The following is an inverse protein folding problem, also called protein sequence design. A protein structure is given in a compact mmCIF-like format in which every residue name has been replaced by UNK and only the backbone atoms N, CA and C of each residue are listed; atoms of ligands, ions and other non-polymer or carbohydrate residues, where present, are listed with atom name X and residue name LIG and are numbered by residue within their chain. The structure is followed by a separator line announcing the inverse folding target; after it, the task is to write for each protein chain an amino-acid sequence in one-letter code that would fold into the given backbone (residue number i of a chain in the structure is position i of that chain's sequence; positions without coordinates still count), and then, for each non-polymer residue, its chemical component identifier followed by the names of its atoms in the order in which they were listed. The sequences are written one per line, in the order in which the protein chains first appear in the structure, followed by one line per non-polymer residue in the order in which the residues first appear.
data_IF_742949362372
#
_entry.id   IF_742949362372
#
_cell.length_a   1.000
_cell.length_b   1.000
_cell.length_c   1.000
_cell.angle_alpha   90.00
_cell.angle_beta   90.00
_cell.angle_gamma   90.00
#
_symmetry.space_group_name_H-M   'P 1'
#
loop_
_entity.id
_entity.type
_entity.pdbx_description
1 polymer ?
#
# COMPACT_ATOMS: atom_id res chain seq x y z
N UNK A 1 -22.19 37.06 23.86
CA UNK A 1 -21.19 36.11 23.54
C UNK A 1 -21.75 35.16 22.72
N UNK A 2 -21.22 34.97 21.42
CA UNK A 2 -21.67 34.02 20.45
C UNK A 2 -21.74 32.71 20.66
N UNK A 3 -22.76 32.07 20.60
CA UNK A 3 -22.92 30.87 20.66
C UNK A 3 -24.16 29.90 19.71
N UNK A 4 -23.91 28.45 19.79
CA UNK A 4 -24.52 27.76 18.80
C UNK A 4 -24.66 28.35 17.57
N UNK A 5 -23.70 28.67 17.30
CA UNK A 5 -23.57 29.60 15.78
C UNK A 5 -21.99 29.17 14.89
N UNK A 6 -21.98 29.66 13.69
CA UNK A 6 -20.72 29.32 12.81
C UNK A 6 -20.29 30.83 13.14
N UNK A 7 -19.01 30.69 13.18
CA UNK A 7 -18.17 32.35 13.23
C UNK A 7 -17.07 32.09 12.28
N UNK A 8 -16.96 33.44 11.26
CA UNK A 8 -16.03 32.92 9.91
C UNK A 8 -15.13 34.09 10.62
N UNK A 9 -13.64 33.57 10.84
CA UNK A 9 -12.76 34.76 11.50
C UNK A 9 -11.51 34.79 10.17
N UNK A 10 -11.05 36.18 9.96
CA UNK A 10 -11.14 36.89 9.02
C UNK A 10 -9.63 36.58 9.35
N UNK A 11 -8.71 36.53 10.56
CA UNK A 11 -7.38 36.48 11.06
C UNK A 11 -6.72 35.33 10.44
N UNK A 12 -7.75 34.32 10.12
CA UNK A 12 -7.31 32.48 10.33
C UNK A 12 -7.68 32.14 8.70
N UNK A 13 -8.39 32.68 8.38
CA UNK A 13 -9.62 32.55 6.71
C UNK A 13 -10.16 31.44 7.41
N UNK A 14 -10.87 31.06 8.16
CA UNK A 14 -11.42 30.00 8.74
C UNK A 14 -13.04 29.85 9.25
N UNK A 15 -13.69 29.08 8.85
CA UNK A 15 -15.07 28.77 10.18
C UNK A 15 -14.86 27.79 11.15
N UNK A 16 -15.49 28.77 12.19
CA UNK A 16 -15.67 27.91 13.55
C UNK A 16 -17.11 27.61 13.80
N UNK A 17 -17.23 26.47 14.85
CA UNK A 17 -18.52 26.64 15.12
C UNK A 17 -18.70 26.32 16.43
N UNK A 18 -19.44 27.61 17.67
CA UNK A 18 -19.39 27.68 18.94
C UNK A 18 -19.94 27.01 19.40
N UNK A 19 -20.14 26.23 20.61
CA UNK A 19 -20.97 25.61 21.05
C UNK A 19 -22.11 26.78 22.54
N UNK A 20 -22.84 25.86 23.34
CA UNK A 20 -23.54 26.86 24.01
C UNK A 20 -22.90 27.41 25.14
N UNK A 21 -21.36 26.63 25.16
CA UNK A 21 -20.94 27.42 26.57
C UNK A 21 -19.83 28.48 25.63
N UNK A 22 -20.31 28.63 24.32
CA UNK A 22 -19.43 29.70 23.54
C UNK A 22 -17.94 29.08 23.41
N UNK A 23 -17.59 27.93 23.41
CA UNK A 23 -16.07 27.43 23.05
C UNK A 23 -16.35 26.90 21.73
N UNK A 24 -15.31 27.16 20.91
CA UNK A 24 -15.57 25.97 19.22
C UNK A 24 -15.31 24.54 19.63
N UNK A 25 -15.67 23.95 18.89
CA UNK A 25 -15.39 22.73 18.70
C UNK A 25 -14.58 22.21 18.08
N UNK A 26 -14.36 20.82 18.42
CA UNK A 26 -13.01 20.06 17.74
C UNK A 26 -13.27 18.31 17.42
N UNK A 27 -12.80 17.81 16.24
CA UNK A 27 -13.42 16.85 15.96
C UNK A 27 -14.96 16.55 15.33
N UNK A 28 -15.50 15.65 15.89
CA UNK A 28 -16.40 15.17 14.58
C UNK A 28 -17.69 15.80 15.78
N UNK A 29 -18.71 16.53 15.19
CA UNK A 29 -19.83 17.12 15.81
C UNK A 29 -20.64 17.46 14.80
N UNK A 30 -22.54 17.14 15.32
CA UNK A 30 -23.41 16.93 14.83
C UNK A 30 -23.70 18.24 15.41
N UNK A 31 -24.37 19.23 13.96
CA UNK A 31 -25.26 20.55 13.84
C UNK A 31 -26.63 20.06 13.21
N UNK A 32 -27.76 20.27 13.73
CA UNK A 32 -28.81 19.90 13.38
C UNK A 32 -28.93 19.17 12.24
N UNK A 33 -28.75 17.65 13.20
CA UNK A 33 -28.67 16.21 12.16
C UNK A 33 -27.85 16.15 10.90
N UNK A 34 -26.73 17.20 10.88
CA UNK A 34 -25.50 16.96 9.97
C UNK A 34 -24.17 16.94 10.67
N UNK A 35 -23.31 15.92 10.08
CA UNK A 35 -22.45 15.71 11.01
C UNK A 35 -21.06 16.53 10.54
N UNK A 36 -20.37 18.17 10.73
CA UNK A 36 -19.12 18.09 10.38
C UNK A 36 -17.84 17.99 11.18
N UNK A 37 -16.89 17.94 10.74
CA UNK A 37 -15.57 17.66 11.25
C UNK A 37 -14.63 19.16 11.53
N UNK A 38 -14.10 18.93 12.38
CA UNK A 38 -13.09 20.26 13.19
C UNK A 38 -11.57 19.74 13.37
N UNK A 39 -10.85 20.75 13.21
CA UNK A 39 -9.40 20.48 13.43
C UNK A 39 -9.79 20.44 14.60
N UNK A 40 -8.39 19.71 15.82
CA UNK A 40 -7.92 20.10 17.21
C UNK A 40 -7.90 21.78 17.65
N UNK A 41 -7.55 22.98 16.74
CA UNK A 41 -7.62 24.02 16.83
C UNK A 41 -9.18 24.78 16.39
N UNK A 42 -9.97 23.94 16.19
CA UNK A 42 -11.68 24.29 15.98
C UNK A 42 -11.61 24.41 14.60
N UNK A 43 -10.83 25.09 13.55
CA UNK A 43 -11.51 24.98 11.99
C UNK A 43 -11.83 23.77 11.80
N UNK A 44 -12.85 24.28 10.77
CA UNK A 44 -14.08 23.46 10.47
C UNK A 44 -13.28 23.02 8.86
N UNK A 45 -13.64 21.77 9.21
CA UNK A 45 -12.71 21.25 7.68
C UNK A 45 -13.94 20.77 6.72
N UNK A 46 -14.27 21.56 5.67
CA UNK A 46 -15.51 21.88 4.32
C UNK A 46 -15.75 20.95 3.72
N UNK A 47 -14.53 20.41 3.81
CA UNK A 47 -14.28 18.84 2.42
C UNK A 47 -13.17 18.08 2.81
N UNK A 48 -13.57 17.65 3.59
CA UNK A 48 -12.37 16.38 4.11
C UNK A 48 -12.19 15.05 2.69
N UNK A 49 -11.18 15.04 2.21
CA UNK A 49 -11.05 14.38 1.45
C UNK A 49 -9.79 13.46 1.80
N UNK A 50 -9.41 13.17 3.18
CA UNK A 50 -8.70 12.78 3.83
C UNK A 50 -8.85 12.06 4.90
N UNK A 51 -9.20 11.41 5.47
CA UNK A 51 -9.35 10.29 6.62
C UNK A 51 -8.22 9.45 7.56
N UNK A 52 -8.23 9.24 8.53
CA UNK A 52 -6.94 8.60 9.41
C UNK A 52 -7.97 7.35 10.02
N UNK A 53 -7.16 6.90 10.44
CA UNK A 53 -7.95 5.44 10.98
C UNK A 53 -7.95 5.01 12.38
N UNK A 54 -8.95 5.48 13.07
CA UNK A 54 -8.76 5.39 14.88
C UNK A 54 -8.50 4.09 15.44
N UNK A 55 -9.08 2.65 15.02
CA UNK A 55 -9.09 1.50 15.57
C UNK A 55 -7.30 0.97 15.35
N UNK A 56 -7.01 -0.03 15.91
CA UNK A 56 -6.20 -0.79 15.90
C UNK A 56 -6.51 -1.55 14.54
N UNK A 57 -7.42 -1.88 14.18
CA UNK A 57 -7.63 -2.52 13.05
C UNK A 57 -8.82 -2.09 12.23
N UNK A 58 -9.15 -1.76 11.35
CA UNK A 58 -10.46 -1.60 10.53
C UNK A 58 -10.39 -2.21 9.17
N UNK A 59 -11.67 -2.60 8.46
CA UNK A 59 -12.00 -3.28 7.41
C UNK A 59 -12.69 -2.19 6.56
N UNK A 60 -11.84 -2.69 4.78
CA UNK A 60 -12.57 -1.97 4.09
C UNK A 60 -13.13 -3.19 3.30
N UNK A 61 -14.99 -2.86 2.91
CA UNK A 61 -15.26 -2.90 2.32
C UNK A 61 -15.49 -3.28 1.16
N UNK A 62 -16.15 -4.03 0.19
CA UNK A 62 -16.44 -3.94 -0.87
C UNK A 62 -18.18 -3.36 -1.14
N UNK A 63 -19.04 -3.23 -2.19
CA UNK A 63 -20.03 -2.75 -1.56
C UNK A 63 -21.48 -3.50 -1.31
N UNK A 64 -20.92 -5.10 -1.71
CA UNK A 64 -21.82 -5.98 -1.11
C UNK A 64 -21.90 -6.47 0.29
N UNK A 65 -20.51 -5.65 0.76
CA UNK A 65 -20.29 -6.31 2.21
C UNK A 65 -19.38 -7.20 2.60
N UNK A 66 -18.87 -7.85 1.10
CA UNK A 66 -17.90 -8.56 1.90
C UNK A 66 -16.24 -7.96 1.88
N UNK A 67 -14.90 -8.45 2.99
CA UNK A 67 -14.38 -8.01 3.37
C UNK A 67 -12.74 -7.55 2.00
N UNK A 68 -12.72 -6.70 1.66
CA UNK A 68 -11.65 -6.84 0.77
C UNK A 68 -10.39 -6.85 1.44
N UNK A 69 -10.03 -5.54 2.60
CA UNK A 69 -8.87 -5.55 3.01
C UNK A 69 -9.28 -5.05 4.10
N UNK A 70 -7.93 -4.55 5.09
CA UNK A 70 -8.11 -4.44 6.96
C UNK A 70 -6.74 -3.42 6.35
N UNK A 71 -6.84 -2.41 7.57
CA UNK A 71 -5.75 -1.34 7.66
C UNK A 71 -5.64 -1.27 9.10
N UNK A 72 -4.46 -0.58 9.42
CA UNK A 72 -3.64 -0.74 10.90
C UNK A 72 -4.34 0.86 11.28
N UNK A 73 -4.39 1.12 12.75
CA UNK A 73 -4.34 2.14 13.16
C UNK A 73 -3.55 3.28 12.55
N UNK A 74 -3.95 4.58 12.42
CA UNK A 74 -3.05 5.83 11.97
C UNK A 74 -3.00 5.62 10.27
N UNK A 75 -3.85 4.57 9.95
CA UNK A 75 -3.44 4.87 7.95
C UNK A 75 -3.99 6.06 7.39
N UNK A 76 -3.84 6.56 6.84
CA UNK A 76 -4.47 7.18 6.07
C UNK A 76 -4.85 7.00 4.88
N UNK A 77 -6.50 7.06 4.70
CA UNK A 77 -7.03 6.61 3.61
C UNK A 77 -7.66 7.80 2.49
N UNK A 78 -7.67 7.81 1.41
CA UNK A 78 -8.64 9.21 0.92
C UNK A 78 -10.10 8.77 0.62
N UNK A 79 -10.81 9.98 0.71
CA UNK A 79 -12.27 10.01 -0.30
C UNK A 79 -12.43 9.36 -1.21
N UNK A 80 -13.36 8.08 -1.68
CA UNK A 80 -13.30 7.94 -3.01
C UNK A 80 -15.19 8.24 -3.69
N UNK A 81 -15.12 8.51 -4.76
CA UNK A 81 -16.02 8.70 -5.59
C UNK A 81 -17.37 8.05 -5.76
N UNK A 82 -17.35 6.69 -5.23
CA UNK A 82 -18.50 5.80 -4.82
C UNK A 82 -19.64 6.07 -3.89
N UNK A 83 -20.88 5.88 -4.38
CA UNK A 83 -21.80 6.18 -3.52
C UNK A 83 -22.43 5.11 -2.53
N UNK A 84 -22.10 5.53 -1.18
CA UNK A 84 -22.36 4.27 -0.03
C UNK A 84 -24.18 4.22 -0.02
N UNK A 85 -24.24 2.42 -0.45
CA UNK A 85 -25.55 2.47 -0.08
C UNK A 85 -25.97 2.53 1.38
N UNK A 86 -25.09 2.68 2.39
CA UNK A 86 -25.42 2.56 3.71
C UNK A 86 -24.72 3.68 4.44
N UNK A 87 -25.52 4.85 5.08
CA UNK A 87 -25.54 6.06 5.79
C UNK A 87 -24.33 5.85 6.81
N UNK A 88 -23.77 4.64 7.30
CA UNK A 88 -22.85 4.22 8.16
C UNK A 88 -21.25 3.98 7.53
N UNK A 89 -21.49 4.10 6.30
CA UNK A 89 -20.02 4.25 5.70
C UNK A 89 -19.58 4.90 4.62
N UNK A 90 -18.36 5.12 4.59
CA UNK A 90 -18.12 5.77 3.28
C UNK A 90 -17.74 5.44 2.44
N UNK A 91 -16.63 5.94 1.37
CA UNK A 91 -16.10 5.45 0.09
C UNK A 91 -14.88 5.64 0.31
N UNK A 92 -14.06 5.28 0.52
CA UNK A 92 -12.66 5.08 0.44
C UNK A 92 -11.53 4.81 -0.65
N UNK A 93 -10.74 5.03 -0.93
CA UNK A 93 -9.36 4.83 -1.89
C UNK A 93 -7.98 4.72 -1.14
N UNK A 94 -7.44 3.42 -1.07
CA UNK A 94 -5.98 3.36 -0.42
C UNK A 94 -5.30 2.56 -1.61
N UNK A 95 -4.07 2.59 -1.60
CA UNK A 95 -3.07 2.21 -2.47
C UNK A 95 -3.55 0.75 -3.42
N UNK A 96 -4.86 1.95 -4.43
CA UNK A 96 -4.82 1.57 -5.44
C UNK A 96 -6.36 0.41 -4.80
N UNK A 97 -6.74 -0.01 -3.84
CA UNK A 97 -7.85 -0.12 -3.18
C UNK A 97 -9.23 0.49 -3.65
N UNK A 98 -10.37 0.73 -3.65
CA UNK A 98 -11.70 1.28 -3.73
C UNK A 98 -12.45 0.32 -3.02
N UNK A 99 -13.01 0.79 -1.81
CA UNK A 99 -14.09 -0.10 -1.44
C UNK A 99 -15.16 1.13 -0.11
N UNK A 100 -15.42 0.26 0.90
CA UNK A 100 -16.08 1.41 1.77
C UNK A 100 -15.41 0.92 3.31
N UNK A 101 -15.85 2.23 4.07
CA UNK A 101 -15.26 1.55 5.55
C UNK A 101 -16.01 2.75 5.75
N UNK A 102 -16.26 1.95 8.05
CA UNK A 102 -16.85 2.18 8.71
C UNK A 102 -16.97 4.13 9.00
N UNK A 103 -17.89 5.00 9.15
CA UNK A 103 -17.24 6.08 10.01
C UNK A 103 -16.80 5.78 11.01
N UNK A 104 -17.51 5.58 11.82
CA UNK A 104 -17.29 4.92 13.15
C UNK A 104 -15.70 5.40 12.86
N UNK A 105 -14.74 4.22 12.70
CA UNK A 105 -13.80 3.86 12.52
C UNK A 105 -12.98 5.05 12.19
N UNK A 106 -12.67 6.01 11.61
CA UNK A 106 -12.23 7.18 10.65
C UNK A 106 -12.56 8.39 11.60
N UNK A 107 -11.43 8.95 10.88
CA UNK A 107 -11.58 11.15 11.70
C UNK A 107 -11.26 11.62 10.21
N UNK A 108 -11.87 12.33 9.84
CA UNK A 108 -11.82 13.34 8.87
C UNK A 108 -10.49 14.01 9.73
N UNK A 109 -9.06 14.73 8.50
CA UNK A 109 -8.23 15.63 8.82
C UNK A 109 -7.45 16.42 7.54
N UNK A 110 -7.56 17.45 7.78
CA UNK A 110 -6.61 18.19 6.96
C UNK A 110 -5.37 17.97 6.46
N UNK A 111 -4.90 18.19 5.06
CA UNK A 111 -3.82 17.87 4.56
C UNK A 111 -2.95 19.28 4.70
N UNK A 112 -3.48 19.82 5.16
CA UNK A 112 -2.33 21.32 5.49
C UNK A 112 -2.11 20.88 6.89
N UNK A 113 -2.94 20.59 7.64
CA UNK A 113 -2.83 20.55 9.30
C UNK A 113 -2.03 19.26 10.34
N UNK A 114 -1.73 17.82 8.87
CA UNK A 114 -1.69 16.96 9.13
C UNK A 114 -0.67 16.46 7.78
N UNK A 115 0.35 15.04 8.47
CA UNK A 115 1.00 15.05 7.34
C UNK A 115 -0.08 13.64 6.67
N UNK A 116 -0.08 13.74 5.28
CA UNK A 116 -1.13 13.21 4.34
C UNK A 116 0.05 12.55 3.52
N UNK A 117 0.25 10.79 3.35
CA UNK A 117 1.13 10.48 2.03
C UNK A 117 1.35 11.26 1.21
N UNK A 118 1.71 11.35 0.35
CA UNK A 118 2.36 12.02 -0.92
C UNK A 118 3.53 11.77 -1.39
N UNK A 119 3.30 11.67 -2.75
CA UNK A 119 4.71 12.03 -3.64
C UNK A 119 5.43 13.06 -3.93
N UNK A 120 6.83 12.94 -3.99
CA UNK A 120 8.27 13.98 -4.09
C UNK A 120 8.69 13.84 -4.99
N UNK A 121 9.38 13.92 -5.83
CA UNK A 121 10.92 13.75 -6.69
C UNK A 121 12.23 14.69 -6.52
N UNK A 122 12.94 14.01 -6.54
CA UNK A 122 14.57 14.93 -6.52
C UNK A 122 15.08 15.06 -7.76
N UNK A 123 14.58 14.58 -8.92
CA UNK A 123 14.99 14.71 -9.81
C UNK A 123 15.63 13.15 -10.38
N UNK A 124 16.38 12.57 -10.09
CA UNK A 124 16.28 11.04 -10.18
C UNK A 124 15.50 10.04 -9.80
N UNK A 125 14.65 10.14 -8.98
CA UNK A 125 13.52 9.07 -8.26
C UNK A 125 12.80 9.69 -8.02
N UNK A 126 11.18 9.52 -8.24
CA UNK A 126 10.20 9.74 -7.27
C UNK A 126 10.07 8.51 -6.14
N UNK A 127 9.49 9.63 -4.64
CA UNK A 127 9.23 9.21 -3.75
C UNK A 127 7.91 8.83 -3.15
N UNK A 128 7.42 7.95 -2.36
CA UNK A 128 6.32 8.08 -1.66
C UNK A 128 6.43 8.42 -0.58
N UNK A 129 6.32 8.95 -0.01
CA UNK A 129 6.21 9.65 1.46
C UNK A 129 5.16 9.25 1.71
N UNK A 130 5.27 8.30 2.76
CA UNK A 130 4.60 7.38 3.88
C UNK A 130 4.68 8.34 4.95
N UNK A 131 5.37 8.86 5.78
CA UNK A 131 5.38 9.69 7.17
C UNK A 131 6.44 10.34 7.12
N UNK A 132 6.62 11.78 8.00
CA UNK A 132 7.81 12.34 8.06
C UNK A 132 9.10 11.82 8.18
N UNK A 133 9.46 10.52 8.09
CA UNK A 133 10.08 9.84 8.45
C UNK A 133 10.41 8.57 7.85
N UNK A 134 9.56 8.38 6.95
CA UNK A 134 9.33 6.92 5.43
C UNK A 134 9.55 7.57 4.47
N UNK A 135 10.28 7.40 3.42
CA UNK A 135 10.02 7.67 2.00
C UNK A 135 10.50 6.57 1.30
N UNK A 136 9.69 6.08 0.27
CA UNK A 136 9.98 4.78 -0.36
C UNK A 136 9.84 5.00 -1.89
N UNK A 137 11.68 4.47 -2.26
CA UNK A 137 11.74 5.03 -3.33
C UNK A 137 10.54 4.40 -4.29
N UNK A 138 9.66 4.77 -5.34
CA UNK A 138 9.06 3.78 -6.38
C UNK A 138 9.89 3.73 -7.56
N UNK A 139 9.94 4.66 -8.35
CA UNK A 139 10.44 4.45 -9.72
C UNK A 139 11.60 5.96 -10.17
N UNK A 140 12.32 5.82 -11.26
CA UNK A 140 12.50 6.98 -11.83
C UNK A 140 12.21 8.12 -11.99
N UNK A 141 13.01 9.55 -12.25
CA UNK A 141 12.11 10.50 -11.92
C UNK A 141 11.06 11.08 -13.13
N UNK A 142 10.25 11.57 -13.14
CA UNK A 142 9.09 11.76 -14.53
C UNK A 142 9.17 13.00 -14.59
N UNK A 143 9.18 13.38 -15.97
CA UNK A 143 9.60 15.19 -16.07
C UNK A 143 7.92 15.89 -15.89
N UNK A 144 7.18 15.02 -15.73
CA UNK A 144 5.80 15.88 -15.55
C UNK A 144 6.05 15.98 -13.60
N UNK A 145 6.48 15.64 -13.03
CA UNK A 145 6.64 16.20 -11.83
C UNK A 145 8.15 17.41 -11.39
N UNK A 146 7.35 18.27 -10.92
CA UNK A 146 8.24 19.38 -10.68
C UNK A 146 9.21 18.81 -9.06
N UNK A 147 10.34 18.76 -8.87
CA UNK A 147 11.42 18.90 -7.83
C UNK A 147 10.73 19.51 -6.38
N UNK A 148 10.81 18.19 -5.57
CA UNK A 148 10.35 18.56 -4.42
C UNK A 148 9.01 19.51 -4.05
N UNK A 149 8.39 19.25 -5.32
CA UNK A 149 6.64 19.31 -5.09
C UNK A 149 5.87 18.36 -4.77
N UNK A 150 5.10 18.43 -3.94
CA UNK A 150 4.21 17.39 -3.44
C UNK A 150 3.22 17.07 -4.35
N UNK A 151 3.02 15.95 -4.52
CA UNK A 151 1.79 15.10 -4.97
C UNK A 151 0.92 14.40 -4.85
N UNK A 152 -0.24 14.33 -4.57
CA UNK A 152 -1.32 13.51 -4.20
C UNK A 152 -1.56 12.02 -5.03
N UNK A 153 -1.71 11.03 -4.95
CA UNK A 153 -2.16 9.99 -5.55
C UNK A 153 -2.80 9.04 -5.02
N UNK A 154 -4.21 8.16 -5.28
CA UNK A 154 -4.22 7.22 -4.20
C UNK A 154 -3.52 5.86 -5.14
N UNK A 155 -2.99 6.07 -5.85
CA UNK A 155 -2.26 4.45 -6.44
C UNK A 155 -1.12 5.00 -6.92
N UNK A 156 -0.47 5.84 -6.93
CA UNK A 156 0.91 6.24 -7.29
C UNK A 156 1.51 6.51 -8.90
N UNK A 157 0.01 6.43 -9.60
CA UNK A 157 0.16 6.05 -11.01
C UNK A 157 -0.37 7.46 -11.72
N UNK A 158 -2.01 7.85 -11.45
CA UNK A 158 -2.80 9.09 -11.46
C UNK A 158 -2.36 9.78 -10.46
N UNK A 159 -2.03 11.12 -11.04
CA UNK A 159 -2.14 12.38 -10.41
C UNK A 159 -2.90 13.47 -11.11
N UNK A 160 -3.13 14.49 -10.10
CA UNK A 160 -4.23 15.84 -11.13
C UNK A 160 -3.55 16.01 -12.24
N UNK A 161 -3.94 16.26 -12.96
CA UNK A 161 -3.43 16.60 -14.36
C UNK A 161 -1.98 15.61 -15.13
N UNK A 162 -1.63 14.85 -14.89
CA UNK A 162 -0.92 13.66 -15.54
C UNK A 162 -1.21 12.16 -15.32
N UNK A 163 -0.21 11.39 -15.42
CA UNK A 163 -0.46 9.83 -15.12
C UNK A 163 1.35 9.60 -15.81
N UNK A 164 1.32 9.24 -14.28
CA UNK A 164 3.11 8.40 -14.58
C UNK A 164 3.02 7.00 -14.89
N UNK A 165 3.47 6.35 -15.76
CA UNK A 165 3.42 4.71 -16.28
C UNK A 165 4.20 4.08 -15.66
N UNK A 166 4.13 3.57 -14.35
CA UNK A 166 4.93 2.34 -13.60
C UNK A 166 4.53 1.33 -13.70
N UNK A 167 5.63 0.26 -14.82
CA UNK A 167 5.40 -0.97 -15.15
C UNK A 167 5.63 -2.10 -13.88
N UNK A 168 5.88 -1.61 -12.82
CA UNK A 168 6.15 -2.03 -11.55
C UNK A 168 5.18 -2.27 -10.74
N UNK A 169 4.34 -1.06 -10.32
CA UNK A 169 3.64 -0.31 -9.19
C UNK A 169 2.57 -1.53 -9.71
N UNK A 170 1.82 -2.19 -8.84
CA UNK A 170 0.38 -2.70 -9.80
C UNK A 170 0.40 -3.35 -10.37
N UNK A 171 1.17 -4.05 -10.51
CA UNK A 171 1.56 -5.05 -12.27
C UNK A 171 1.10 -6.12 -11.12
N UNK A 172 0.02 -6.79 -12.23
CA UNK A 172 -0.78 -7.83 -12.06
C UNK A 172 0.36 -9.11 -12.51
N UNK A 173 0.60 -9.75 -11.31
CA UNK A 173 1.55 -11.11 -11.08
C UNK A 173 1.00 -12.15 -11.56
N UNK A 174 -0.53 -12.40 -12.26
CA UNK A 174 -0.95 -13.24 -12.92
C UNK A 174 -0.38 -13.61 -14.61
N UNK A 175 -0.13 -11.76 -14.68
CA UNK A 175 0.78 -11.60 -16.47
C UNK A 175 2.49 -12.00 -16.56
N UNK A 176 2.80 -12.47 -17.70
CA UNK A 176 4.27 -13.02 -17.87
C UNK A 176 4.80 -11.92 -17.60
N UNK A 177 6.29 -12.16 -17.35
CA UNK A 177 6.96 -10.82 -17.92
C UNK A 177 7.42 -11.43 -18.91
N UNK A 178 8.14 -10.11 -19.50
CA UNK A 178 8.58 -10.05 -21.12
C UNK A 178 9.99 -10.48 -21.08
N UNK A 179 10.46 -10.59 -19.58
CA UNK A 179 11.82 -10.79 -19.53
C UNK A 179 12.40 -12.36 -20.31
N UNK A 180 13.55 -12.36 -20.85
CA UNK A 180 13.98 -13.44 -20.93
C UNK A 180 15.17 -14.20 -19.56
N UNK A 181 14.52 -15.57 -19.63
CA UNK A 181 15.88 -16.23 -18.91
C UNK A 181 17.23 -15.01 -18.75
N UNK A 182 17.85 -15.30 -19.86
CA UNK A 182 19.34 -14.78 -19.67
C UNK A 182 19.06 -13.39 -19.24
N UNK A 183 18.18 -12.47 -19.55
CA UNK A 183 17.89 -10.82 -18.58
C UNK A 183 17.72 -11.13 -17.84
N UNK A 184 16.92 -12.17 -16.87
CA UNK A 184 16.55 -12.11 -15.80
C UNK A 184 18.26 -12.57 -14.89
N UNK A 185 18.75 -13.36 -15.75
CA UNK A 185 19.60 -13.82 -14.58
C UNK A 185 21.12 -12.57 -14.93
N UNK A 186 21.10 -11.44 -16.02
CA UNK A 186 22.00 -10.09 -16.17
C UNK A 186 21.61 -9.47 -14.98
N UNK A 187 20.65 -9.67 -14.20
CA UNK A 187 19.89 -8.44 -12.90
C UNK A 187 21.17 -8.87 -11.96
N UNK A 188 21.80 -10.20 -11.43
CA UNK A 188 22.75 -10.13 -10.79
C UNK A 188 23.98 -9.59 -10.39
N UNK A 189 25.06 -9.31 -11.89
CA UNK A 189 25.80 -8.72 -12.38
C UNK A 189 25.63 -7.62 -12.26
N UNK A 190 24.43 -6.80 -13.30
CA UNK A 190 24.03 -5.51 -13.12
C UNK A 190 23.89 -5.15 -11.92
N UNK A 191 24.13 -5.60 -10.73
CA UNK A 191 23.89 -5.18 -9.13
C UNK A 191 25.05 -5.91 -8.62
N UNK A 192 26.33 -6.06 -9.01
CA UNK A 192 27.22 -6.67 -8.66
C UNK A 192 26.90 -7.56 -7.27
N UNK A 193 26.02 -8.44 -7.53
CA UNK A 193 25.80 -9.30 -7.05
C UNK A 193 26.74 -10.99 -6.80
N UNK A 194 27.62 -11.32 -5.87
CA UNK A 194 28.47 -12.74 -5.72
C UNK A 194 27.74 -13.10 -5.00
N UNK A 195 28.03 -14.56 -4.81
CA UNK A 195 27.78 -15.73 -4.10
C UNK A 195 26.03 -15.89 -3.63
N UNK A 196 25.65 -15.76 -4.63
CA UNK A 196 23.89 -16.00 -4.91
C UNK A 196 23.74 -17.19 -5.29
N UNK A 197 22.97 -18.45 -4.49
CA UNK A 197 22.40 -19.53 -4.95
C UNK A 197 21.71 -19.35 -6.49
N UNK A 198 20.74 -18.08 -6.18
CA UNK A 198 19.97 -17.90 -7.04
C UNK A 198 20.36 -17.09 -8.49
N UNK A 199 21.62 -16.76 -8.58
CA UNK A 199 22.39 -16.52 -9.84
C UNK A 199 22.36 -17.45 -11.24
N UNK A 200 22.15 -17.50 -12.01
CA UNK A 200 21.79 -18.10 -13.27
C UNK A 200 20.49 -19.32 -13.01
N UNK A 201 19.60 -18.83 -12.57
CA UNK A 201 18.18 -19.39 -12.00
C UNK A 201 17.12 -18.84 -12.98
N UNK A 202 17.03 -18.05 -13.91
CA UNK A 202 16.63 -17.17 -14.83
C UNK A 202 15.16 -18.10 -15.21
N UNK A 203 16.16 -19.23 -15.78
CA UNK A 203 15.05 -20.41 -16.81
C UNK A 203 14.47 -20.86 -15.38
N UNK A 204 15.11 -21.50 -14.66
CA UNK A 204 13.81 -21.41 -13.17
C UNK A 204 12.78 -20.95 -12.99
N UNK A 205 13.28 -19.23 -12.64
CA UNK A 205 11.97 -18.38 -12.45
C UNK A 205 11.20 -18.47 -13.74
N UNK A 206 11.50 -18.58 -15.29
CA UNK A 206 10.93 -19.11 -16.65
C UNK A 206 9.78 -19.90 -16.51
N UNK A 207 9.99 -20.94 -15.66
CA UNK A 207 9.64 -22.19 -15.34
C UNK A 207 8.38 -22.35 -14.41
N UNK A 208 8.87 -21.60 -13.29
CA UNK A 208 7.67 -21.20 -12.53
C UNK A 208 6.65 -20.58 -12.79
N UNK A 209 7.22 -19.19 -13.86
CA UNK A 209 6.02 -18.51 -14.03
C UNK A 209 5.09 -19.24 -15.23
N UNK A 210 5.50 -20.21 -16.19
CA UNK A 210 5.12 -21.20 -17.31
C UNK A 210 4.11 -22.06 -16.30
N UNK A 211 4.76 -23.02 -15.39
CA UNK A 211 4.26 -23.61 -14.59
C UNK A 211 2.92 -23.38 -13.82
N UNK A 212 3.06 -22.12 -13.16
CA UNK A 212 2.29 -21.69 -12.31
C UNK A 212 1.42 -20.50 -12.30
N UNK A 213 1.43 -20.01 -13.25
CA UNK A 213 1.05 -18.61 -13.57
C UNK A 213 1.50 -17.47 -12.44
N UNK A 214 2.79 -17.36 -12.13
CA UNK A 214 3.26 -16.24 -11.16
C UNK A 214 4.74 -15.67 -12.11
N UNK A 215 4.40 -14.20 -12.02
CA UNK A 215 5.35 -13.56 -12.77
C UNK A 215 6.82 -13.33 -12.30
N UNK A 216 7.67 -13.91 -13.24
CA UNK A 216 9.25 -14.26 -12.96
C UNK A 216 9.87 -13.02 -12.15
N UNK A 217 10.00 -11.91 -13.25
CA UNK A 217 10.64 -10.75 -12.47
C UNK A 217 10.29 -10.60 -10.95
N UNK A 218 8.48 -11.03 -10.26
CA UNK A 218 8.22 -10.76 -9.39
C UNK A 218 8.88 -11.86 -8.36
N UNK A 219 8.80 -13.08 -8.23
CA UNK A 219 9.41 -14.20 -7.92
C UNK A 219 11.00 -14.06 -7.58
N UNK A 220 11.06 -13.36 -8.91
CA UNK A 220 12.83 -13.08 -8.92
C UNK A 220 13.30 -12.13 -7.84
N UNK A 221 12.44 -10.53 -7.98
CA UNK A 221 12.70 -9.79 -6.87
C UNK A 221 12.28 -10.30 -5.07
N UNK A 222 11.68 -10.69 -5.21
CA UNK A 222 10.47 -10.88 -3.82
C UNK A 222 11.64 -12.07 -3.31
N UNK A 223 12.04 -13.33 -4.06
CA UNK A 223 13.27 -14.52 -3.57
C UNK A 223 14.35 -13.65 -2.90
N UNK A 224 15.01 -12.21 -4.28
CA UNK A 224 15.97 -11.70 -3.59
C UNK A 224 16.05 -10.90 -2.17
N UNK A 225 15.13 -10.34 -1.85
CA UNK A 225 14.58 -9.18 -0.69
C UNK A 225 14.45 -10.36 0.34
N UNK A 226 13.60 -11.46 0.03
CA UNK A 226 13.27 -12.22 1.35
C UNK A 226 14.67 -12.92 1.80
N UNK A 227 15.68 -13.59 1.21
CA UNK A 227 17.15 -14.55 1.42
C UNK A 227 17.92 -13.57 1.39
N UNK A 228 18.19 -12.12 1.29
CA UNK A 228 19.25 -11.17 1.19
C UNK A 228 20.11 -11.61 -0.58
N UNK A 229 19.31 -12.00 -1.26
CA UNK A 229 19.51 -12.35 -2.73
C UNK A 229 20.15 -14.08 -2.88
N UNK A 230 19.45 -14.37 -1.79
CA UNK A 230 19.89 -16.13 -1.71
C UNK A 230 20.70 -16.58 -1.12
N UNK A 231 21.18 -15.04 -0.11
CA UNK A 231 22.63 -15.87 0.65
C UNK A 231 22.41 -15.77 2.27
N UNK A 232 21.10 -15.42 2.84
CA UNK A 232 20.31 -15.80 3.73
C UNK A 232 20.88 -17.32 3.79
N UNK A 233 21.18 -17.20 5.98
CA UNK A 233 21.36 -19.09 6.44
C UNK A 233 20.18 -19.62 6.12
N UNK A 234 18.86 -19.34 5.75
CA UNK A 234 18.11 -20.30 5.71
C UNK A 234 17.73 -20.36 4.12
N UNK A 235 18.58 -19.80 3.22
CA UNK A 235 18.69 -19.68 1.80
C UNK A 235 19.50 -21.20 1.45
N UNK A 236 20.84 -20.73 2.22
CA UNK A 236 21.97 -21.77 2.04
C UNK A 236 21.75 -23.04 2.48
N UNK A 237 20.92 -23.58 3.52
CA UNK A 237 20.85 -24.82 4.39
C UNK A 237 19.50 -25.51 3.33
N UNK A 238 18.38 -24.80 3.69
CA UNK A 238 17.20 -24.80 2.77
C UNK A 238 16.68 -24.83 1.81
N UNK A 239 17.39 -23.97 0.84
CA UNK A 239 16.90 -23.78 -0.22
C UNK A 239 15.49 -23.02 -0.23
N UNK A 240 15.42 -21.92 0.42
CA UNK A 240 14.03 -21.35 1.20
C UNK A 240 14.24 -19.87 0.78
N UNK A 241 13.88 -19.77 -0.54
CA UNK A 241 14.40 -18.08 -0.37
C UNK A 241 12.91 -17.11 -0.83
N UNK A 242 11.52 -17.57 0.61
CA UNK A 242 10.58 -16.73 0.60
C UNK A 242 10.16 -16.86 1.66
N UNK A 243 10.94 -17.26 3.00
CA UNK A 243 10.60 -17.44 3.97
C UNK A 243 9.80 -17.74 4.48
N UNK A 244 9.04 -19.02 3.23
CA UNK A 244 7.82 -20.40 3.54
C UNK A 244 8.02 -20.99 4.85
N UNK A 245 6.98 -20.77 5.99
CA UNK A 245 6.69 -21.43 7.53
C UNK A 245 8.39 -21.12 8.26
N UNK A 246 8.56 -19.53 7.47
CA UNK A 246 10.02 -19.43 8.99
C UNK A 246 9.21 -18.24 10.15
N UNK A 247 8.30 -18.88 10.62
CA UNK A 247 7.66 -18.13 11.64
C UNK A 247 8.89 -17.11 12.82
N UNK A 248 8.29 -16.22 13.10
CA UNK A 248 8.78 -15.12 13.84
C UNK A 248 9.70 -15.58 15.43
N UNK A 249 8.53 -16.63 16.00
CA UNK A 249 9.23 -17.32 17.07
C UNK A 249 10.16 -18.42 16.80
N UNK A 250 10.98 -19.07 15.62
CA UNK A 250 11.88 -19.66 15.67
C UNK A 250 11.96 -19.73 13.92
N UNK A 251 12.38 -18.77 13.41
CA UNK A 251 12.58 -18.69 11.82
C UNK A 251 13.49 -19.70 11.15
N UNK A 252 14.36 -20.03 11.73
CA UNK A 252 15.50 -21.07 11.29
C UNK A 252 14.67 -22.22 11.40
N UNK A 253 14.29 -22.42 12.67
CA UNK A 253 13.63 -24.31 12.92
C UNK A 253 12.41 -24.38 11.42
N UNK A 254 11.29 -23.37 12.08
CA UNK A 254 10.28 -23.88 11.27
C UNK A 254 10.52 -23.88 10.02
N UNK A 255 11.21 -22.50 9.10
CA UNK A 255 10.88 -22.68 8.16
C UNK A 255 11.39 -24.02 7.01
N UNK A 256 10.48 -23.88 6.11
CA UNK A 256 10.48 -25.15 5.16
C UNK A 256 12.15 -25.17 4.31
N UNK A 257 12.81 -26.71 4.33
CA UNK A 257 13.41 -27.10 3.36
C UNK A 257 12.92 -27.56 2.32
N UNK A 258 13.65 -27.37 1.37
CA UNK A 258 13.77 -27.72 0.22
C UNK A 258 14.76 -28.59 -0.50
N UNK A 259 14.57 -29.65 -1.34
CA UNK A 259 15.61 -30.67 -2.03
C UNK A 259 16.84 -29.61 -2.38
N UNK A 260 16.74 -28.76 -3.06
CA UNK A 260 17.55 -28.08 -4.09
C UNK A 260 17.00 -26.69 -4.42
N UNK A 261 17.78 -25.81 -4.71
CA UNK A 261 17.55 -24.65 -5.55
C UNK A 261 16.30 -24.78 -6.37
N UNK A 262 16.05 -25.28 -7.17
CA UNK A 262 15.20 -25.23 -8.42
C UNK A 262 13.40 -25.39 -7.85
N UNK A 263 14.41 -26.87 -6.93
CA UNK A 263 12.64 -27.07 -5.89
C UNK A 263 12.12 -25.83 -4.67
N UNK A 264 13.14 -25.32 -4.61
CA UNK A 264 12.86 -23.98 -3.42
C UNK A 264 12.05 -22.81 -4.38
N UNK A 265 12.48 -22.62 -5.73
CA UNK A 265 11.84 -21.55 -6.75
C UNK A 265 10.91 -21.85 -7.15
N UNK A 266 10.59 -23.21 -7.12
CA UNK A 266 9.36 -23.52 -8.22
C UNK A 266 8.04 -23.85 -6.78
N UNK A 267 8.55 -24.55 -5.55
CA UNK A 267 7.44 -24.79 -4.65
C UNK A 267 7.09 -23.61 -4.26
N UNK A 268 7.36 -22.72 -4.10
CA UNK A 268 7.69 -21.27 -3.43
C UNK A 268 6.77 -20.59 -4.46
N UNK A 269 6.73 -20.40 -6.04
CA UNK A 269 5.60 -20.28 -7.04
C UNK A 269 4.59 -20.78 -7.27
N UNK A 270 4.54 -22.07 -6.36
CA UNK A 270 3.34 -22.84 -6.28
C UNK A 270 2.42 -22.35 -5.20
N UNK A 271 3.68 -22.10 -4.25
CA UNK A 271 2.83 -21.70 -2.74
C UNK A 271 2.26 -20.18 -3.11
N UNK A 272 2.63 -19.21 -3.13
CA UNK A 272 2.33 -18.14 -3.86
C UNK A 272 1.35 -18.53 -4.53
N UNK A 273 0.98 -18.45 -6.22
CA UNK A 273 -0.29 -19.03 -6.53
C UNK A 273 -1.69 -19.51 -5.87
N UNK A 274 -1.55 -20.67 -5.14
CA UNK A 274 -2.28 -21.47 -3.80
C UNK A 274 -2.98 -20.80 -3.07
N UNK A 275 -1.79 -19.91 -2.43
CA UNK A 275 -2.26 -19.32 -0.84
C UNK A 275 -2.60 -17.98 -1.05
N UNK A 276 -2.11 -17.23 -2.06
CA UNK A 276 -2.51 -15.77 -2.35
C UNK A 276 -3.23 -15.43 -3.48
N UNK A 277 -3.13 -15.98 -4.99
CA UNK A 277 -3.61 -15.40 -6.14
C UNK A 277 -4.93 -16.13 -6.03
N UNK A 278 -5.27 -17.31 -5.74
CA UNK A 278 -6.07 -18.42 -6.43
C UNK A 278 -6.95 -18.34 -5.28
N UNK A 279 -6.34 -18.55 -3.28
CA UNK A 279 -7.59 -18.02 -2.25
C UNK A 279 -7.94 -17.23 -2.07
N UNK A 280 -7.80 -15.98 -3.00
CA UNK A 280 -8.76 -14.92 -2.88
C UNK A 280 -8.96 -14.24 -1.32
N UNK A 281 -7.35 -13.99 -1.01
CA UNK A 281 -6.93 -13.12 0.27
C UNK A 281 -7.37 -12.09 0.39
N UNK A 282 -7.99 -11.60 1.55
CA UNK A 282 -8.51 -10.40 2.12
C UNK A 282 -8.39 -8.85 1.40
N UNK A 283 -7.02 -9.11 1.05
CA UNK A 283 -6.58 -7.75 0.62
C UNK A 283 -6.24 -7.37 -1.46
N UNK A 284 -6.55 -8.45 -2.02
CA UNK A 284 -6.69 -8.28 -3.43
C UNK A 284 -6.71 -9.48 -4.00
N UNK A 285 -6.79 -10.99 -3.30
CA UNK A 285 -7.07 -12.10 -3.51
C UNK A 285 -6.17 -12.48 -5.27
N UNK A 286 -7.73 -13.05 -5.87
CA UNK A 286 -7.20 -13.31 -7.34
C UNK A 286 -7.61 -12.22 -8.33
N UNK A 287 -7.21 -10.61 -7.98
CA UNK A 287 -6.93 -9.36 -8.75
C UNK A 287 -5.70 -9.16 -8.29
N UNK A 288 -4.63 -10.07 -7.65
CA UNK A 288 -3.31 -9.89 -7.27
C UNK A 288 -2.54 -8.73 -8.16
N UNK A 289 -2.19 -7.96 -7.68
CA UNK A 289 -1.50 -6.36 -8.87
C UNK A 289 -0.68 -6.16 -7.75
N UNK A 290 0.85 -6.62 -8.26
CA UNK A 290 2.24 -5.58 -7.70
C UNK A 290 2.05 -5.36 -6.13
N UNK A 291 2.54 -4.43 -5.26
CA UNK A 291 2.70 -4.35 -4.23
C UNK A 291 1.36 -3.90 -3.35
N UNK A 292 0.20 -5.06 -3.57
CA UNK A 292 -1.09 -5.05 -3.12
C UNK A 292 -1.35 -6.72 -2.76
N UNK A 293 -0.55 -7.51 -3.50
CA UNK A 293 -0.54 -8.48 -2.56
C UNK A 293 0.14 -8.70 -1.31
N UNK A 294 -0.20 -8.65 -0.25
CA UNK A 294 0.25 -9.12 1.22
C UNK A 294 1.03 -10.25 0.70
N UNK A 295 1.88 -10.15 1.51
CA UNK A 295 2.81 -11.49 1.24
C UNK A 295 3.14 -11.92 2.69
N UNK A 296 3.38 -10.96 3.27
CA UNK A 296 3.38 -11.58 5.00
C UNK A 296 2.59 -10.43 5.56
N UNK A 297 1.61 -10.90 6.46
CA UNK A 297 0.87 -10.84 7.52
C UNK A 297 1.71 -10.34 9.08
#
# INVERSE_FOLDING_TARGET
MAKNEWIFDKDYDAWYYLKDDGRYVTGTFTIKGKEYSFQNNGKWISEAKYYKVKPITAYVYSASGERLSYVSQGTIVSLGDAQSKKDSQIPVNISGLSGFMNKSDLVAIDKDSEFVPHYTSDGQYFYHELSPYVSLRVAPHSSAMTIGKKYYSTDGIHFDGFTIENPFLFRNLTKPSNYSAAELDKIYSLMNIRDSRLAGKGAVFKEAEERYGVNALYLMAHSALESAWGRSQIAKDKNNFFGIAAYDSSPYTSAKKFDDVDKGILGAAKWIRENYIDYGRDHLGNKATGMNVRYAS
#
